data_IF_346124809046
#
_entry.id   IF_346124809046
#
_cell.length_a   1.000
_cell.length_b   1.000
_cell.length_c   1.000
_cell.angle_alpha   90.00
_cell.angle_beta   90.00
_cell.angle_gamma   90.00
#
_symmetry.space_group_name_H-M   'P 1'
#
loop_
_entity.id
_entity.type
_entity.pdbx_description
1 polymer ?
#
# COMPACT_ATOMS: atom_id res chain seq x y z
N UNK A 1 17.73 -13.26 5.76
CA UNK A 1 16.55 -13.64 6.93
C UNK A 1 17.36 -12.09 7.60
N UNK A 2 18.79 -11.96 8.23
CA UNK A 2 19.22 -10.90 8.59
C UNK A 2 19.47 -9.72 7.99
N UNK A 3 19.38 -9.57 6.44
CA UNK A 3 19.95 -8.90 5.68
C UNK A 3 18.72 -7.30 5.93
N UNK A 4 17.26 -8.35 6.35
CA UNK A 4 15.98 -7.58 6.31
C UNK A 4 16.19 -6.42 7.78
N UNK A 5 16.88 -6.98 8.69
CA UNK A 5 16.37 -6.41 10.29
C UNK A 5 17.78 -5.28 10.27
N UNK A 6 18.64 -5.24 9.66
CA UNK A 6 19.86 -4.07 9.41
C UNK A 6 19.14 -3.19 8.67
N UNK A 7 18.62 -3.34 7.62
CA UNK A 7 17.81 -2.50 6.53
C UNK A 7 17.35 -1.45 7.31
N UNK A 8 16.20 -1.79 8.15
CA UNK A 8 15.22 -1.21 9.08
C UNK A 8 16.06 -0.55 10.05
N UNK A 9 17.06 -1.03 10.96
CA UNK A 9 17.84 -0.60 11.80
C UNK A 9 18.51 0.96 11.51
N UNK A 10 19.23 0.40 10.25
CA UNK A 10 19.90 1.55 9.56
C UNK A 10 19.05 2.77 9.33
N UNK A 11 17.55 2.64 8.99
CA UNK A 11 17.09 3.63 9.25
C UNK A 11 17.01 4.90 10.68
N UNK A 12 17.36 4.49 11.58
CA UNK A 12 17.67 4.96 12.45
C UNK A 12 18.31 6.24 12.57
N UNK A 13 19.42 6.12 11.98
CA UNK A 13 21.11 7.16 11.97
C UNK A 13 21.04 7.89 10.97
N UNK A 14 20.57 7.51 9.58
CA UNK A 14 20.86 8.72 8.30
C UNK A 14 20.07 9.82 8.42
N UNK A 15 20.48 10.91 7.77
CA UNK A 15 19.55 11.79 7.43
C UNK A 15 18.86 11.84 5.71
N UNK A 16 17.83 10.85 5.51
CA UNK A 16 17.35 10.14 4.55
C UNK A 16 16.16 11.25 4.10
N UNK A 17 16.03 11.25 2.69
CA UNK A 17 14.60 11.91 2.26
C UNK A 17 13.30 11.25 2.97
N UNK A 18 13.09 11.99 3.72
CA UNK A 18 11.36 11.36 4.51
C UNK A 18 10.07 11.70 3.40
N UNK A 19 9.42 11.12 3.04
CA UNK A 19 8.35 11.32 2.44
C UNK A 19 6.78 11.43 3.18
N UNK A 20 7.62 10.47 4.55
CA UNK A 20 6.42 10.42 5.55
C UNK A 20 7.11 10.89 6.97
N UNK A 21 6.68 12.19 7.92
CA UNK A 21 7.70 12.56 8.84
C UNK A 21 6.45 12.37 10.33
N UNK A 22 6.99 12.20 11.20
CA UNK A 22 6.29 12.34 12.62
C UNK A 22 5.09 10.88 12.88
N UNK A 23 4.23 11.50 12.87
CA UNK A 23 3.07 10.61 13.56
C UNK A 23 2.65 9.33 12.44
N UNK A 24 2.65 9.50 11.32
CA UNK A 24 2.37 9.19 10.10
C UNK A 24 3.05 7.99 9.56
N UNK A 25 4.92 8.20 10.14
CA UNK A 25 5.71 7.43 9.98
C UNK A 25 6.16 6.56 11.65
N UNK A 26 5.48 7.05 12.88
CA UNK A 26 5.12 5.77 13.83
C UNK A 26 3.65 4.97 13.62
N UNK A 27 3.08 5.62 13.38
CA UNK A 27 2.02 4.49 12.52
C UNK A 27 1.98 3.51 11.53
N UNK A 28 3.17 3.61 10.42
CA UNK A 28 2.86 2.44 10.13
C UNK A 28 4.20 2.05 10.44
N UNK A 29 4.58 1.95 11.06
CA UNK A 29 5.78 1.42 12.44
C UNK A 29 4.81 0.07 13.05
N UNK A 30 4.19 0.90 13.48
CA UNK A 30 2.92 0.10 14.62
C UNK A 30 1.91 -0.56 13.83
N UNK A 31 1.32 -0.53 12.41
CA UNK A 31 0.46 -0.79 11.66
C UNK A 31 -0.65 -1.83 12.25
N UNK A 32 0.29 -3.05 12.30
CA UNK A 32 -0.16 -4.14 12.74
C UNK A 32 -1.01 -4.43 14.42
N UNK A 33 -0.44 -3.52 14.93
CA UNK A 33 -0.60 -3.39 16.59
C UNK A 33 -2.22 -2.42 16.82
N UNK A 34 -2.06 -1.27 15.71
CA UNK A 34 -2.95 -0.49 15.49
C UNK A 34 -4.20 -1.25 14.81
N UNK A 35 -4.33 -1.89 13.86
CA UNK A 35 -5.48 -2.44 13.24
C UNK A 35 -5.55 -3.71 14.48
N UNK A 36 -4.77 -4.55 15.01
CA UNK A 36 -5.39 -5.37 16.29
C UNK A 36 -6.26 -4.48 17.50
N UNK A 37 -5.49 -3.63 17.68
CA UNK A 37 -6.21 -2.59 18.73
C UNK A 37 -7.74 -2.55 18.13
N UNK A 38 -7.47 -1.83 16.79
CA UNK A 38 -9.48 -1.48 16.15
C UNK A 38 -9.56 -2.56 15.87
N UNK A 39 -9.40 -3.78 16.05
CA UNK A 39 -9.75 -5.39 15.28
C UNK A 39 -10.68 -5.68 17.11
N UNK A 40 -10.09 -5.68 18.52
CA UNK A 40 -10.42 -5.83 19.29
C UNK A 40 -11.66 -4.82 19.83
N UNK A 41 -11.05 -3.48 19.49
CA UNK A 41 -12.02 -2.23 20.08
C UNK A 41 -13.75 -2.30 19.19
N UNK A 42 -13.42 -2.83 18.25
CA UNK A 42 -14.64 -3.25 17.48
C UNK A 42 -15.18 -4.57 18.11
N UNK A 43 -14.77 -5.47 18.15
CA UNK A 43 -15.17 -7.43 18.50
C UNK A 43 -16.07 -6.80 19.95
N UNK A 44 -14.92 -6.31 20.71
CA UNK A 44 -15.32 -6.24 21.91
C UNK A 44 -16.09 -5.18 22.49
N UNK A 45 -16.26 -4.24 21.79
CA UNK A 45 -17.34 -2.88 22.04
C UNK A 45 -18.54 -3.55 21.22
N UNK A 46 -18.52 -4.30 20.56
CA UNK A 46 -19.97 -4.80 19.56
C UNK A 46 -20.51 -5.56 21.37
N UNK A 47 -19.97 -6.54 21.92
CA UNK A 47 -20.31 -7.17 23.46
C UNK A 47 -21.00 -6.55 24.26
N UNK A 48 -20.62 -4.90 24.31
CA UNK A 48 -20.90 -4.07 25.22
C UNK A 48 -22.24 -2.82 24.38
N UNK A 49 -22.16 -3.16 23.38
CA UNK A 49 -23.26 -2.32 22.53
C UNK A 49 -24.71 -3.16 21.96
N UNK A 50 -25.34 -2.46 21.23
CA UNK A 50 -26.91 -2.93 20.52
C UNK A 50 -26.40 -3.98 19.77
N UNK A 51 -25.22 -4.63 19.09
CA UNK A 51 -24.96 -5.23 18.33
C UNK A 51 -24.72 -6.78 18.86
N UNK A 52 -24.91 -7.66 17.63
CA UNK A 52 -24.52 -9.04 18.31
C UNK A 52 -23.59 -9.68 18.15
N UNK A 53 -22.77 -9.55 19.79
CA UNK A 53 -21.56 -10.05 19.64
C UNK A 53 -21.19 -11.37 19.02
N UNK A 54 -19.83 -11.75 19.29
CA UNK A 54 -19.45 -13.39 19.00
C UNK A 54 -20.29 -14.06 20.01
N UNK A 55 -21.06 -13.66 20.75
CA UNK A 55 -21.97 -14.69 21.44
C UNK A 55 -23.26 -15.25 20.57
N UNK A 56 -23.53 -14.02 19.57
CA UNK A 56 -24.82 -15.08 18.80
C UNK A 56 -24.02 -15.70 17.47
N UNK A 57 -22.88 -16.13 17.09
CA UNK A 57 -22.25 -16.73 16.10
C UNK A 57 -21.87 -18.30 16.61
N UNK A 58 -22.15 -18.57 18.55
CA UNK A 58 -21.50 -19.95 18.51
C UNK A 58 -22.50 -19.83 20.51
N UNK A 59 -24.20 -20.46 19.49
CA UNK A 59 -24.87 -20.67 20.71
C UNK A 59 -25.08 -21.12 21.79
N UNK A 60 -23.59 -22.04 21.43
CA UNK A 60 -22.95 -23.11 22.99
C UNK A 60 -22.16 -22.05 23.78
N UNK A 61 -22.03 -20.78 23.33
CA UNK A 61 -20.89 -20.00 24.24
C UNK A 61 -21.67 -19.13 25.17
N UNK A 62 -21.90 -19.73 26.22
CA UNK A 62 -22.70 -19.27 27.53
C UNK A 62 -21.56 -17.81 27.94
N UNK A 63 -22.10 -17.03 28.60
CA UNK A 63 -21.06 -15.95 29.35
C UNK A 63 -20.30 -16.67 30.17
N UNK A 64 -20.44 -17.77 30.79
CA UNK A 64 -19.33 -18.48 31.53
C UNK A 64 -18.64 -19.36 30.89
N UNK A 65 -19.06 -19.45 29.37
CA UNK A 65 -17.78 -20.50 28.85
C UNK A 65 -16.83 -19.08 27.82
N UNK A 66 -17.09 -18.03 27.52
CA UNK A 66 -16.38 -16.48 27.27
C UNK A 66 -16.12 -16.30 28.37
N UNK A 67 -16.07 -16.56 29.68
CA UNK A 67 -15.24 -16.12 30.95
C UNK A 67 -14.07 -17.45 31.15
N UNK A 68 -14.12 -18.57 30.54
CA UNK A 68 -13.59 -19.34 30.42
C UNK A 68 -12.36 -19.77 29.15
N UNK A 69 -13.17 -19.12 27.85
CA UNK A 69 -11.70 -18.84 27.05
C UNK A 69 -10.81 -17.48 26.95
N UNK A 70 -11.50 -16.24 27.87
CA UNK A 70 -11.11 -15.21 28.47
C UNK A 70 -9.57 -15.94 29.82
N UNK A 71 -10.19 -16.64 30.46
CA UNK A 71 -9.28 -17.24 31.57
C UNK A 71 -7.98 -18.72 30.21
N UNK A 72 -7.94 -18.81 29.87
CA UNK A 72 -7.82 -19.68 29.14
C UNK A 72 -6.62 -18.72 28.60
N UNK A 73 -7.42 -17.80 27.56
CA UNK A 73 -6.37 -17.06 26.84
C UNK A 73 -5.31 -15.78 27.90
N UNK A 74 -5.54 -15.73 28.72
CA UNK A 74 -4.81 -14.95 29.83
C UNK A 74 -3.84 -16.22 31.03
N UNK A 75 -4.03 -17.15 30.49
CA UNK A 75 -3.33 -18.69 30.50
C UNK A 75 -2.27 -18.58 29.74
N UNK A 76 -2.42 -18.83 28.60
CA UNK A 76 -1.30 -18.92 27.12
C UNK A 76 -0.59 -17.76 27.16
N UNK A 77 -1.09 -16.29 27.30
CA UNK A 77 -0.64 -15.45 27.49
C UNK A 77 0.50 -15.36 28.69
N UNK A 78 0.46 -15.53 29.59
CA UNK A 78 1.10 -15.95 30.97
C UNK A 78 2.34 -16.88 30.21
N UNK A 79 1.93 -18.08 29.77
CA UNK A 79 2.94 -18.95 29.33
C UNK A 79 3.79 -18.49 28.42
N UNK A 80 3.28 -17.68 27.13
CA UNK A 80 3.75 -17.18 26.21
C UNK A 80 4.89 -15.94 26.96
N UNK A 81 4.45 -15.25 28.12
CA UNK A 81 5.52 -14.62 29.16
C UNK A 81 6.59 -14.92 29.56
N UNK A 82 6.69 -16.30 30.28
CA UNK A 82 6.94 -17.31 31.19
C UNK A 82 8.24 -17.74 29.89
N UNK A 83 8.14 -18.02 28.60
CA UNK A 83 8.81 -18.67 27.90
C UNK A 83 9.82 -17.46 27.18
N UNK A 84 9.40 -15.98 27.09
CA UNK A 84 9.97 -14.78 26.94
C UNK A 84 10.56 -14.42 28.31
N UNK A 85 10.38 -14.29 29.15
CA UNK A 85 10.86 -14.39 30.11
C UNK A 85 12.27 -15.55 30.60
N UNK A 86 12.36 -16.68 30.30
CA UNK A 86 13.29 -17.72 30.20
C UNK A 86 14.13 -17.66 28.68
N UNK A 87 14.07 -16.35 28.13
CA UNK A 87 14.36 -16.59 26.73
C UNK A 87 14.74 -18.14 26.12
N UNK A 88 13.73 -18.93 26.39
CA UNK A 88 13.13 -19.98 25.23
C UNK A 88 12.73 -19.64 23.73
N UNK A 89 11.97 -17.99 23.78
CA UNK A 89 11.69 -17.54 22.80
C UNK A 89 11.75 -16.25 23.05
N UNK A 90 12.59 -15.27 21.75
CA UNK A 90 12.91 -13.97 21.19
C UNK A 90 11.56 -13.52 21.25
N UNK A 91 11.13 -12.29 21.61
CA UNK A 91 9.81 -12.18 21.34
C UNK A 91 9.43 -11.52 19.85
N UNK A 92 10.40 -11.25 19.21
CA UNK A 92 10.69 -10.81 17.88
C UNK A 92 10.31 -11.71 16.71
N UNK A 93 11.07 -12.97 17.03
CA UNK A 93 10.82 -14.20 16.55
C UNK A 93 9.06 -14.94 16.33
N UNK A 94 8.55 -14.46 17.51
CA UNK A 94 7.40 -15.14 17.88
C UNK A 94 6.58 -14.60 17.88
N UNK A 95 6.39 -13.29 18.96
CA UNK A 95 5.03 -12.75 19.26
C UNK A 95 4.55 -11.57 18.15
N UNK A 96 5.67 -10.53 17.30
CA UNK A 96 5.73 -10.32 16.29
C UNK A 96 4.64 -11.10 15.09
N UNK A 97 5.38 -12.30 14.58
CA UNK A 97 4.67 -13.21 13.76
C UNK A 97 3.02 -13.43 14.18
N UNK A 98 3.24 -14.05 15.41
CA UNK A 98 2.03 -14.53 15.78
C UNK A 98 0.84 -13.42 15.65
N UNK A 99 1.06 -12.39 16.32
CA UNK A 99 0.08 -10.77 16.22
C UNK A 99 0.12 -11.08 14.35
N UNK A 100 0.88 -10.64 13.15
CA UNK A 100 0.49 -10.79 12.42
C UNK A 100 -0.30 -12.10 11.74
N UNK A 101 0.36 -13.21 11.45
CA UNK A 101 -0.91 -14.06 10.80
C UNK A 101 -1.86 -14.42 11.70
N UNK A 102 -1.68 -14.36 12.98
CA UNK A 102 -2.92 -14.91 13.45
C UNK A 102 -4.34 -13.62 13.41
N UNK A 103 -4.04 -12.35 13.24
CA UNK A 103 -4.74 -11.28 12.78
C UNK A 103 -4.93 -11.43 11.18
N UNK A 104 -4.37 -11.87 10.48
CA UNK A 104 -4.53 -12.38 8.94
C UNK A 104 -5.69 -13.30 9.10
N UNK A 105 -5.09 -14.57 9.93
CA UNK A 105 -6.14 -15.61 9.77
C UNK A 105 -7.84 -15.66 9.60
N UNK A 106 -7.30 -14.54 11.01
CA UNK A 106 -8.42 -13.99 11.73
C UNK A 106 -9.79 -13.17 11.04
N UNK A 107 -8.99 -12.07 10.64
CA UNK A 107 -9.52 -11.63 9.46
C UNK A 107 -10.33 -12.08 8.62
N UNK A 108 -9.45 -12.90 8.01
CA UNK A 108 -9.75 -13.65 6.73
C UNK A 108 -10.94 -14.68 6.74
N UNK A 109 -10.56 -15.10 7.78
CA UNK A 109 -11.75 -16.22 8.46
C UNK A 109 -13.37 -15.48 8.31
N UNK A 110 -12.88 -14.34 9.07
CA UNK A 110 -14.41 -13.60 8.83
C UNK A 110 -14.68 -12.71 8.05
N UNK A 111 -13.46 -12.39 6.78
CA UNK A 111 -14.04 -11.97 5.95
C UNK A 111 -14.99 -12.94 4.63
N UNK A 112 -14.44 -14.35 5.15
CA UNK A 112 -15.37 -15.64 4.34
C UNK A 112 -16.52 -15.48 4.68
N UNK A 113 -16.92 -15.97 6.44
CA UNK A 113 -18.05 -16.06 6.56
C UNK A 113 -19.00 -14.72 6.18
N UNK A 114 -18.61 -13.38 6.81
CA UNK A 114 -19.05 -12.25 5.62
C UNK A 114 -19.80 -12.47 4.58
N UNK A 115 -18.43 -12.64 3.96
CA UNK A 115 -19.49 -13.00 2.14
C UNK A 115 -20.35 -14.06 1.98
N UNK A 116 -20.05 -15.30 2.48
CA UNK A 116 -20.93 -16.34 2.73
C UNK A 116 -22.71 -15.87 3.65
N UNK A 117 -22.17 -15.55 4.60
CA UNK A 117 -23.62 -15.15 5.16
C UNK A 117 -24.69 -13.93 4.25
N UNK A 118 -23.73 -13.13 3.75
CA UNK A 118 -24.55 -12.32 2.59
C UNK A 118 -24.89 -13.47 1.49
N UNK A 119 -23.98 -13.87 1.00
CA UNK A 119 -24.75 -14.80 -0.72
C UNK A 119 -25.92 -15.69 0.07
N UNK A 120 -26.04 -16.26 0.75
CA UNK A 120 -26.77 -17.20 1.50
C UNK A 120 -28.21 -16.30 2.09
N UNK A 121 -28.08 -15.20 2.12
CA UNK A 121 -29.55 -14.68 2.72
C UNK A 121 -30.27 -14.32 1.99
N UNK A 122 -31.37 -14.92 1.73
CA UNK A 122 -32.39 -14.10 1.04
C UNK A 122 -32.74 -12.64 0.68
N UNK A 123 -32.67 -12.12 1.74
CA UNK A 123 -32.89 -10.81 2.81
C UNK A 123 -31.30 -10.19 3.25
N UNK A 124 -30.41 -9.59 2.60
CA UNK A 124 -28.93 -9.05 3.33
C UNK A 124 -29.05 -7.72 4.31
N UNK A 125 -30.29 -7.01 3.93
CA UNK A 125 -30.80 -5.87 4.50
C UNK A 125 -31.56 -6.31 5.56
N UNK A 126 -32.27 -7.76 5.79
CA UNK A 126 -32.68 -7.82 7.49
C UNK A 126 -31.33 -8.60 7.75
N UNK A 127 -30.34 -9.10 8.00
CA UNK A 127 -29.16 -9.16 9.00
C UNK A 127 -29.01 -8.95 10.12
N UNK A 128 -28.34 -9.45 10.96
CA UNK A 128 -28.22 -8.47 11.91
C UNK A 128 -26.91 -7.29 11.81
N UNK A 129 -26.75 -7.20 13.06
CA UNK A 129 -25.65 -5.86 12.91
C UNK A 129 -24.85 -6.80 13.46
N UNK A 130 -23.85 -7.10 12.35
CA UNK A 130 -22.66 -8.18 12.94
C UNK A 130 -21.04 -7.61 13.14
N UNK A 131 -20.22 -7.26 13.85
CA UNK A 131 -18.98 -6.96 13.82
C UNK A 131 -17.89 -7.73 12.54
N UNK A 132 -18.64 -8.64 11.55
CA UNK A 132 -17.73 -9.47 10.91
C UNK A 132 -17.40 -8.54 9.51
N UNK A 133 -18.94 -7.79 9.39
CA UNK A 133 -18.69 -6.93 8.33
C UNK A 133 -17.88 -5.52 8.17
N UNK A 134 -16.84 -5.55 9.42
CA UNK A 134 -16.01 -4.79 9.32
C UNK A 134 -14.81 -5.35 8.83
N UNK A 135 -14.95 -6.73 9.21
CA UNK A 135 -13.22 -7.72 8.26
C UNK A 135 -12.75 -7.60 7.45
N UNK A 136 -13.28 -7.06 6.47
CA UNK A 136 -12.86 -6.74 5.03
C UNK A 136 -12.23 -5.28 4.86
N UNK A 137 -12.55 -4.55 5.65
CA UNK A 137 -11.90 -2.96 6.21
C UNK A 137 -10.53 -3.47 6.66
N UNK A 138 -10.61 -4.19 8.03
CA UNK A 138 -9.55 -4.48 8.67
C UNK A 138 -8.73 -5.37 8.05
N UNK A 139 -8.74 -5.90 7.13
CA UNK A 139 -7.66 -7.34 6.40
C UNK A 139 -7.37 -6.60 5.31
N UNK A 140 -7.89 -5.20 4.61
CA UNK A 140 -7.60 -4.95 3.50
C UNK A 140 -6.21 -3.43 4.12
N UNK A 141 -6.85 -2.51 5.30
CA UNK A 141 -6.00 -2.15 5.86
C UNK A 141 -5.05 -2.45 6.42
N UNK A 142 -4.69 -3.71 6.92
CA UNK A 142 -3.73 -4.39 7.82
C UNK A 142 -2.71 -5.21 6.56
N UNK A 143 -3.26 -5.50 4.98
CA UNK A 143 -2.46 -5.69 4.11
C UNK A 143 -1.96 -4.13 3.34
N UNK A 144 -2.81 -3.46 2.98
CA UNK A 144 -2.36 -2.31 2.21
C UNK A 144 -1.31 -1.46 3.29
N UNK A 145 -1.58 -1.65 4.78
CA UNK A 145 -1.10 -0.58 5.20
C UNK A 145 0.71 -1.31 5.42
N UNK A 146 0.59 -2.11 6.27
CA UNK A 146 1.84 -3.13 5.90
C UNK A 146 2.72 -2.58 4.34
N UNK A 147 1.80 -3.19 3.41
CA UNK A 147 2.70 -3.30 1.75
C UNK A 147 3.22 -1.57 1.75
N UNK A 148 2.64 -0.50 2.43
CA UNK A 148 2.31 0.54 1.94
C UNK A 148 3.54 1.68 3.10
N UNK A 149 4.16 0.98 4.07
CA UNK A 149 5.00 1.14 5.03
C UNK A 149 6.49 0.46 4.10
N UNK A 150 6.76 -0.88 3.78
CA UNK A 150 7.86 -1.42 3.36
C UNK A 150 7.88 -0.32 1.80
N UNK A 151 6.59 -0.17 1.46
CA UNK A 151 6.98 0.35 -0.11
C UNK A 151 7.57 2.03 0.30
N UNK A 152 6.75 2.55 1.37
CA UNK A 152 7.47 4.20 1.47
C UNK A 152 9.31 4.26 2.17
N UNK A 153 9.39 3.12 3.01
CA UNK A 153 11.09 3.08 2.82
C UNK A 153 11.48 2.58 2.06
N UNK A 154 11.61 1.92 1.45
CA UNK A 154 12.24 1.33 0.23
C UNK A 154 12.23 2.19 -0.90
N UNK A 155 11.27 2.90 -1.56
CA UNK A 155 10.86 4.21 -2.21
C UNK A 155 12.03 5.27 -1.72
N UNK A 156 11.46 5.39 -0.75
CA UNK A 156 12.35 6.53 0.32
C UNK A 156 14.20 6.42 -0.06
N UNK A 157 14.34 4.96 -0.05
CA UNK A 157 15.88 4.70 -0.21
C UNK A 157 16.36 4.45 -1.87
N UNK A 158 15.25 4.29 -2.07
CA UNK A 158 15.49 3.89 -3.93
C UNK A 158 15.94 5.79 -4.24
N UNK A 159 14.82 6.32 -4.21
CA UNK A 159 15.05 7.75 -4.48
C UNK A 159 16.35 8.69 -3.72
N UNK A 160 16.37 8.19 -2.74
CA UNK A 160 17.66 8.93 -2.12
C UNK A 160 19.10 8.14 -2.61
N UNK A 161 18.82 7.09 -3.29
CA UNK A 161 20.28 6.46 -3.92
C UNK A 161 20.21 6.37 -5.31
N UNK A 162 19.22 7.31 -6.10
CA UNK A 162 19.54 6.87 -7.77
C UNK A 162 20.78 7.78 -8.12
N UNK A 163 21.46 8.83 -7.53
CA UNK A 163 22.69 9.02 -8.13
C UNK A 163 23.53 7.83 -7.97
N UNK A 164 23.44 6.86 -7.24
CA UNK A 164 24.52 5.94 -6.98
C UNK A 164 24.81 5.16 -7.70
N UNK A 165 23.49 4.81 -8.25
CA UNK A 165 22.96 3.81 -9.36
C UNK A 165 22.95 3.56 -10.59
N UNK A 166 24.39 5.13 -11.06
CA UNK A 166 24.30 4.82 -12.57
C UNK A 166 23.31 5.56 -13.46
N UNK A 167 22.10 5.42 -13.25
CA UNK A 167 20.96 5.71 -13.57
C UNK A 167 20.58 7.31 -13.76
N UNK A 168 21.37 7.91 -13.37
CA UNK A 168 21.40 9.34 -13.40
C UNK A 168 22.15 9.53 -14.45
N UNK A 169 21.90 10.61 -14.94
CA UNK A 169 23.75 11.29 -16.05
C UNK A 169 24.01 12.84 -15.24
N UNK A 170 23.53 13.36 -14.82
CA UNK A 170 23.51 14.51 -13.88
C UNK A 170 23.39 14.62 -12.28
N UNK A 171 24.79 13.98 -11.71
CA UNK A 171 24.55 13.38 -10.28
C UNK A 171 24.20 14.53 -9.62
N UNK A 172 24.86 15.68 -9.60
CA UNK A 172 25.11 16.89 -9.09
C UNK A 172 24.03 18.09 -9.28
N UNK A 173 23.37 17.86 -10.43
CA UNK A 173 22.05 18.31 -10.95
C UNK A 173 20.63 17.59 -10.04
N UNK A 174 21.05 16.31 -9.52
CA UNK A 174 19.92 15.75 -8.83
C UNK A 174 19.73 15.50 -7.62
N UNK A 175 21.03 16.25 -7.02
CA UNK A 175 21.11 16.51 -5.44
C UNK A 175 20.21 17.97 -5.18
N UNK A 176 20.43 19.16 -5.96
CA UNK A 176 19.75 19.96 -5.66
C UNK A 176 18.10 19.75 -6.16
N UNK A 177 17.49 18.88 -7.12
CA UNK A 177 16.45 18.06 -7.16
C UNK A 177 15.90 17.75 -5.98
N UNK A 178 16.43 16.57 -5.41
CA UNK A 178 16.31 16.43 -4.31
C UNK A 178 15.74 16.88 -3.09
N UNK A 179 16.39 18.68 -2.96
CA UNK A 179 16.35 19.40 -2.30
C UNK A 179 15.32 20.30 -2.00
N UNK A 180 14.70 20.41 -3.69
CA UNK A 180 13.46 20.83 -3.99
C UNK A 180 12.09 20.01 -3.69
N UNK A 181 12.02 18.50 -3.57
CA UNK A 181 11.62 17.75 -3.62
C UNK A 181 11.28 17.52 -1.99
N UNK A 182 11.97 17.31 -0.85
CA UNK A 182 12.16 17.56 0.33
C UNK A 182 11.06 18.80 0.63
N UNK A 183 11.44 19.99 0.40
CA UNK A 183 10.87 21.34 0.59
C UNK A 183 9.61 21.07 0.40
N UNK A 184 8.73 20.49 -1.42
CA UNK A 184 8.09 20.53 -1.39
C UNK A 184 6.96 19.36 -0.42
N UNK A 185 7.76 17.99 -0.48
CA UNK A 185 7.06 17.08 0.54
C UNK A 185 6.36 17.71 1.88
N UNK A 186 7.41 18.76 2.74
CA UNK A 186 7.33 19.66 3.95
C UNK A 186 6.38 21.05 3.69
N UNK A 187 5.47 20.80 2.52
CA UNK A 187 5.01 21.69 2.32
C UNK A 187 3.53 21.81 3.53
N UNK A 188 3.30 23.19 3.93
CA UNK A 188 2.47 23.91 5.12
C UNK A 188 1.40 24.68 4.86
N UNK A 189 0.44 24.71 5.24
CA UNK A 189 -0.99 25.43 5.03
C UNK A 189 -0.30 26.96 5.00
N UNK A 190 -0.21 28.00 4.31
CA UNK A 190 -0.08 29.68 4.15
C UNK A 190 -0.80 29.91 5.90
N UNK A 191 0.08 30.56 6.78
CA UNK A 191 -0.26 31.12 7.85
C UNK A 191 -0.14 30.18 9.03
N UNK A 192 -0.23 28.90 8.58
CA UNK A 192 -0.12 27.64 9.52
C UNK A 192 0.89 26.65 9.51
N UNK A 193 1.73 26.28 10.62
CA UNK A 193 2.71 25.17 10.79
C UNK A 193 1.86 23.86 10.28
N UNK A 194 1.04 23.74 9.72
CA UNK A 194 0.01 22.27 9.71
C UNK A 194 0.54 22.17 8.08
N UNK A 195 1.15 20.70 8.28
CA UNK A 195 1.66 20.24 7.34
C UNK A 195 -0.27 19.86 5.86
N UNK A 196 0.05 19.68 4.94
CA UNK A 196 -1.36 19.78 3.96
C UNK A 196 -1.48 18.61 3.84
N UNK A 197 -0.78 17.82 4.23
CA UNK A 197 -1.56 16.07 3.88
C UNK A 197 -2.41 15.30 4.97
N UNK A 198 -2.16 15.75 6.36
CA UNK A 198 -3.35 15.50 7.21
C UNK A 198 -4.44 16.69 6.83
N UNK A 199 -4.22 17.64 6.50
CA UNK A 199 -5.34 18.55 6.10
C UNK A 199 -6.59 18.17 5.41
N UNK A 200 -5.63 17.92 4.15
CA UNK A 200 -6.82 17.07 3.15
C UNK A 200 -7.24 16.00 3.54
N UNK A 201 -6.48 14.89 4.40
CA UNK A 201 -7.24 13.96 4.98
C UNK A 201 -8.39 14.22 5.65
N UNK A 202 -8.23 15.03 6.55
CA UNK A 202 -8.88 15.58 7.39
C UNK A 202 -10.57 15.37 6.81
N UNK A 203 -10.15 16.70 5.33
CA UNK A 203 -11.38 17.57 4.61
C UNK A 203 -11.94 16.75 4.05
N UNK A 204 -10.86 15.25 3.62
CA UNK A 204 -11.73 14.74 2.50
C UNK A 204 -12.71 13.22 3.61
N UNK A 205 -12.26 13.39 4.50
CA UNK A 205 -12.95 12.40 5.35
C UNK A 205 -14.07 12.83 5.99
N UNK A 206 -13.73 13.90 6.59
CA UNK A 206 -14.95 14.55 7.56
C UNK A 206 -16.70 14.34 6.04
N UNK A 207 -15.93 14.68 5.27
CA UNK A 207 -17.36 14.61 4.20
C UNK A 207 -18.14 12.92 4.35
N UNK A 208 -17.12 11.94 4.43
CA UNK A 208 -17.99 10.53 5.03
C UNK A 208 -18.32 10.42 6.12
N UNK A 209 -17.76 11.14 7.18
CA UNK A 209 -18.16 11.19 8.27
C UNK A 209 -19.44 11.96 8.88
N UNK A 210 -19.97 13.11 8.00
CA UNK A 210 -21.30 13.11 7.92
C UNK A 210 -21.86 12.67 7.27
N UNK A 211 -22.02 12.21 6.26
CA UNK A 211 -23.01 10.71 5.83
C UNK A 211 -22.94 9.51 6.81
N UNK A 212 -21.91 9.35 7.34
CA UNK A 212 -21.86 7.84 8.38
C UNK A 212 -22.76 8.65 9.66
N UNK A 213 -22.53 9.74 10.11
CA UNK A 213 -23.57 9.87 10.96
C UNK A 213 -25.15 9.94 11.21
N UNK A 214 -25.88 10.19 9.67
CA UNK A 214 -26.63 10.49 9.06
C UNK A 214 -27.39 8.97 9.26
N UNK A 215 -26.54 7.95 8.81
CA UNK A 215 -26.72 6.24 8.13
C UNK A 215 -26.40 5.60 9.13
N UNK A 216 -26.39 4.34 8.83
CA UNK A 216 -26.23 3.09 10.10
C UNK A 216 -24.72 3.37 9.86
N UNK A 217 -24.08 4.45 9.92
CA UNK A 217 -22.45 3.89 9.59
C UNK A 217 -22.13 3.28 8.93
N UNK A 218 -20.46 3.32 8.32
CA UNK A 218 -20.00 2.63 6.97
C UNK A 218 -19.86 1.59 6.82
N UNK A 219 -20.67 0.72 7.87
CA UNK A 219 -20.77 -0.73 7.45
C UNK A 219 -22.02 -1.04 8.16
N UNK A 220 -22.69 -0.16 8.51
CA UNK A 220 -24.30 -0.63 8.79
C UNK A 220 -24.31 -0.99 10.09
N UNK A 221 -23.06 -0.61 11.48
CA UNK A 221 -22.99 -1.32 12.25
C UNK A 221 -23.89 -0.29 13.30
N UNK A 222 -23.86 0.80 13.15
CA UNK A 222 -24.96 1.54 13.90
C UNK A 222 -23.76 1.82 15.38
N UNK A 223 -22.51 2.03 15.27
CA UNK A 223 -21.48 2.12 16.22
C UNK A 223 -20.82 2.96 16.20
N UNK A 224 -20.99 3.59 17.55
CA UNK A 224 -19.58 4.99 16.91
C UNK A 224 -18.70 4.71 17.54
N UNK A 225 -17.98 3.70 18.30
CA UNK A 225 -16.32 2.93 18.62
C UNK A 225 -16.44 2.82 16.50
N UNK A 226 -16.78 1.85 16.21
CA UNK A 226 -16.51 1.55 14.72
C UNK A 226 -17.05 2.92 13.93
N UNK A 227 -17.59 3.66 14.16
CA UNK A 227 -17.68 4.78 13.20
C UNK A 227 -15.78 5.40 13.26
N UNK A 228 -15.73 6.11 14.79
CA UNK A 228 -14.64 6.78 14.86
C UNK A 228 -13.48 5.93 14.52
N UNK A 229 -13.08 4.40 14.75
CA UNK A 229 -11.77 3.90 13.83
C UNK A 229 -12.13 4.04 12.59
N UNK A 230 -13.33 4.00 11.75
CA UNK A 230 -13.26 4.09 10.38
C UNK A 230 -12.94 5.45 10.03
N UNK A 231 -13.38 6.59 10.62
CA UNK A 231 -12.95 7.74 10.02
C UNK A 231 -11.66 8.01 10.53
N UNK A 232 -10.72 7.33 11.26
CA UNK A 232 -9.31 7.68 11.88
C UNK A 232 -8.41 6.28 10.80
N UNK A 233 -8.92 5.55 10.52
CA UNK A 233 -8.11 4.71 9.51
C UNK A 233 -8.39 5.22 8.14
N UNK A 234 -9.39 5.66 7.75
CA UNK A 234 -9.61 6.17 6.21
C UNK A 234 -8.92 7.64 6.19
N UNK A 235 -8.33 8.42 7.06
CA UNK A 235 -7.91 9.62 7.73
C UNK A 235 -6.41 9.38 6.82
N UNK A 236 -6.12 8.46 7.77
CA UNK A 236 -4.75 7.70 7.64
C UNK A 236 -4.30 7.38 6.23
N UNK A 237 -5.21 6.51 5.62
CA UNK A 237 -5.11 6.31 4.53
C UNK A 237 -4.93 7.29 3.24
N UNK A 238 -6.34 7.84 3.55
CA UNK A 238 -6.22 9.26 2.45
C UNK A 238 -4.98 10.28 2.33
N UNK A 239 -4.03 10.02 3.68
CA UNK A 239 -3.33 11.44 3.78
C UNK A 239 -2.16 10.44 3.59
N UNK A 240 -1.95 9.44 2.96
CA UNK A 240 -1.08 8.21 2.57
C UNK A 240 -0.64 8.51 1.34
N UNK A 241 -2.27 8.01 0.81
CA UNK A 241 -2.62 8.38 -0.50
C UNK A 241 -2.18 9.77 -1.32
N UNK A 242 -2.71 10.77 -0.46
CA UNK A 242 -2.41 12.31 -0.91
C UNK A 242 -0.76 12.07 -1.04
N UNK A 243 0.38 12.01 0.32
CA UNK A 243 1.30 12.70 -0.03
C UNK A 243 2.21 11.45 -0.94
N UNK A 244 1.70 10.23 -1.54
CA UNK A 244 2.13 9.73 -2.36
C UNK A 244 1.75 9.79 -3.84
N UNK A 245 0.41 10.88 -3.89
CA UNK A 245 0.47 11.34 -5.31
C UNK A 245 1.35 12.61 -5.27
N UNK A 246 1.97 13.30 -4.35
CA UNK A 246 2.35 14.19 -4.33
C UNK A 246 3.66 13.99 -4.68
N UNK A 247 4.27 12.68 -4.36
CA UNK A 247 5.66 12.41 -4.81
C UNK A 247 5.36 11.46 -6.15
N UNK A 248 4.56 11.29 -6.71
CA UNK A 248 4.21 10.69 -8.05
C UNK A 248 4.57 11.68 -8.83
N UNK A 249 3.87 13.40 -8.94
CA UNK A 249 3.47 14.68 -9.34
C UNK A 249 5.06 14.91 -9.40
N UNK A 250 6.02 14.54 -8.33
CA UNK A 250 7.41 15.09 -8.35
C UNK A 250 8.03 14.03 -8.72
N UNK A 251 8.10 13.26 -8.74
CA UNK A 251 8.75 12.14 -9.59
C UNK A 251 8.33 11.98 -11.38
N UNK A 252 7.44 12.53 -11.70
CA UNK A 252 6.64 12.03 -12.96
C UNK A 252 7.47 13.22 -14.33
N UNK A 253 8.29 14.28 -13.81
CA UNK A 253 9.37 15.19 -14.77
C UNK A 253 10.23 14.81 -15.14
N UNK A 254 10.86 13.43 -13.82
CA UNK A 254 11.98 12.81 -14.25
C UNK A 254 11.76 11.72 -15.08
N UNK A 255 10.71 11.26 -15.35
CA UNK A 255 10.34 9.79 -16.38
C UNK A 255 10.01 10.33 -17.71
N UNK A 256 9.24 11.82 -17.77
CA UNK A 256 9.49 11.96 -18.65
C UNK A 256 10.08 12.84 -19.86
N UNK A 257 10.29 14.27 -19.17
CA UNK A 257 11.11 15.37 -19.81
C UNK A 257 12.04 15.30 -19.62
N UNK A 258 12.56 14.80 -18.05
CA UNK A 258 14.35 15.21 -17.35
C UNK A 258 13.60 16.75 -16.68
N UNK A 259 14.52 16.91 -16.04
CA UNK A 259 14.27 18.33 -14.95
C UNK A 259 15.64 18.97 -14.97
N UNK A 260 15.08 20.25 -15.44
CA UNK A 260 16.25 21.36 -15.96
C UNK A 260 16.51 22.06 -14.05
N UNK A 261 17.70 21.77 -13.93
CA UNK A 261 18.41 22.36 -12.94
C UNK A 261 19.68 23.42 -13.21
N UNK A 262 20.31 24.01 -12.30
CA UNK A 262 20.80 25.38 -12.40
C UNK A 262 22.02 24.69 -12.70
N UNK A 263 22.61 23.17 -12.29
CA UNK A 263 23.29 22.09 -12.72
C UNK A 263 23.42 21.55 -14.33
N UNK A 264 22.20 21.70 -14.58
CA UNK A 264 21.81 21.26 -15.70
C UNK A 264 20.89 20.73 -16.09
N UNK A 265 20.25 19.50 -17.46
CA UNK A 265 19.66 18.93 -17.13
C UNK A 265 19.51 17.40 -16.72
N UNK A 266 18.87 17.31 -15.83
CA UNK A 266 18.52 15.65 -15.11
C UNK A 266 17.27 14.51 -15.70
N UNK A 267 18.00 13.35 -16.75
CA UNK A 267 17.38 12.75 -17.14
C UNK A 267 17.94 11.32 -16.17
N UNK A 268 16.45 10.14 -16.07
CA UNK A 268 17.21 8.51 -15.94
C UNK A 268 17.56 8.24 -17.23
N UNK A 269 18.47 7.43 -17.11
CA UNK A 269 18.94 7.09 -18.88
C UNK A 269 19.12 5.32 -18.69
N UNK A 270 18.63 4.78 -19.56
CA UNK A 270 18.03 3.18 -19.70
C UNK A 270 20.38 2.68 -20.27
N UNK A 271 20.57 1.94 -19.12
CA UNK A 271 21.21 1.29 -19.67
C UNK A 271 21.28 -0.51 -19.97
N UNK A 272 21.63 -0.44 -21.20
CA UNK A 272 21.19 -1.98 -21.30
C UNK A 272 22.24 -2.96 -20.63
N UNK A 273 23.31 -2.74 -20.51
CA UNK A 273 24.38 -3.75 -20.31
C UNK A 273 24.48 -3.70 -18.77
N UNK A 274 23.79 -2.75 -17.96
CA UNK A 274 23.34 -2.65 -16.51
C UNK A 274 23.49 -4.07 -15.49
N UNK A 275 23.99 -4.27 -14.75
CA UNK A 275 24.22 -5.56 -13.68
C UNK A 275 23.18 -6.14 -13.29
N UNK A 276 21.84 -5.66 -13.37
CA UNK A 276 20.63 -5.76 -12.95
C UNK A 276 19.87 -6.53 -13.76
N UNK A 277 20.39 -6.79 -14.71
CA UNK A 277 19.78 -7.17 -16.31
C UNK A 277 18.34 -7.07 -16.68
N UNK A 278 18.32 -5.06 -16.15
CA UNK A 278 17.06 -4.59 -16.51
C UNK A 278 16.75 -3.53 -16.80
N UNK A 279 18.27 -2.82 -17.02
CA UNK A 279 18.38 -1.81 -17.36
C UNK A 279 18.97 -0.80 -16.94
N UNK A 280 19.13 -0.98 -15.59
CA UNK A 280 18.96 0.12 -14.14
C UNK A 280 17.54 0.36 -13.62
N UNK A 281 16.54 -0.34 -14.34
CA UNK A 281 15.11 -0.05 -13.87
C UNK A 281 14.30 -1.02 -12.77
N UNK A 282 15.09 -2.18 -12.49
CA UNK A 282 14.48 -3.76 -12.02
C UNK A 282 13.82 -2.87 -10.50
N UNK A 283 14.71 -1.97 -10.10
CA UNK A 283 13.85 -1.60 -8.56
C UNK A 283 12.57 -0.52 -8.31
N UNK A 284 12.78 0.43 -9.85
CA UNK A 284 11.29 0.95 -10.41
C UNK A 284 10.50 -0.32 -10.79
N UNK A 285 10.43 -1.48 -11.30
CA UNK A 285 10.04 -2.51 -11.52
C UNK A 285 9.49 -2.90 -10.51
N UNK A 286 10.27 -3.43 -9.50
CA UNK A 286 9.70 -3.86 -7.79
C UNK A 286 8.83 -2.56 -7.53
N UNK A 287 9.38 -1.85 -6.84
CA UNK A 287 8.51 -0.68 -6.13
C UNK A 287 6.96 -0.57 -7.02
N UNK A 288 6.71 -0.64 -8.79
CA UNK A 288 5.48 -1.34 -9.28
C UNK A 288 4.71 -2.37 -9.09
N UNK A 289 5.58 -3.01 -8.62
CA UNK A 289 4.65 -4.61 -8.61
C UNK A 289 4.37 -4.26 -7.03
N UNK A 290 4.91 -4.05 -6.04
CA UNK A 290 4.62 -3.90 -4.45
C UNK A 290 3.13 -2.69 -4.96
N UNK A 291 3.10 -1.05 -5.40
CA UNK A 291 1.93 -0.50 -5.92
C UNK A 291 0.77 -1.33 -6.16
N UNK A 292 0.89 -1.90 -7.66
CA UNK A 292 0.27 -2.72 -8.12
C UNK A 292 -0.55 -3.81 -7.22
N UNK A 293 -0.11 -4.88 -6.36
CA UNK A 293 -0.73 -5.53 -5.17
C UNK A 293 -1.34 -4.41 -4.46
N UNK A 294 -0.87 -2.95 -3.75
CA UNK A 294 -1.98 -2.59 -3.02
C UNK A 294 -2.71 -1.98 -3.54
N UNK A 295 -3.05 -1.95 -4.84
CA UNK A 295 -4.11 -1.43 -5.89
C UNK A 295 -4.87 -2.95 -5.84
N UNK A 296 -4.89 -3.82 -5.97
CA UNK A 296 -5.29 -5.37 -6.57
C UNK A 296 -6.31 -5.79 -4.89
N UNK A 297 -5.24 -5.35 -3.68
CA UNK A 297 -6.17 -5.60 -2.48
C UNK A 297 -7.22 -4.50 -2.37
N UNK A 298 -7.07 -2.59 -2.70
CA UNK A 298 -7.93 -2.15 -2.49
C UNK A 298 -8.94 -2.72 -3.34
N UNK A 299 -8.51 -3.35 -4.65
CA UNK A 299 -10.23 -3.28 -5.95
C UNK A 299 -10.59 -4.51 -4.78
N UNK A 300 -10.27 -5.48 -4.17
CA UNK A 300 -10.57 -6.49 -3.73
C UNK A 300 -11.11 -6.09 -2.57
N UNK A 301 -11.32 -5.20 -2.00
CA UNK A 301 -11.98 -4.22 -0.66
C UNK A 301 -13.03 -3.67 -1.03
N UNK A 302 -12.97 -2.89 -2.16
CA UNK A 302 -14.20 -2.65 -2.94
C UNK A 302 -15.04 -3.23 -3.47
N UNK A 303 -14.66 -4.40 -4.17
CA UNK A 303 -15.69 -5.30 -4.73
C UNK A 303 -16.22 -5.92 -3.06
N UNK A 304 -15.51 -6.22 -2.39
CA UNK A 304 -16.48 -6.50 -0.84
C UNK A 304 -16.89 -5.89 -0.54
N UNK A 305 -16.82 -4.34 -0.28
CA UNK A 305 -17.57 -3.32 0.14
C UNK A 305 -18.77 -3.06 -0.50
N UNK A 306 -18.81 -3.22 -2.18
CA UNK A 306 -20.00 -3.27 -2.86
C UNK A 306 -20.98 -4.30 -2.64
N UNK A 307 -20.48 -5.44 -2.74
CA UNK A 307 -21.12 -6.37 -2.86
C UNK A 307 -21.30 -7.17 -1.12
N UNK A 308 -20.71 -6.82 0.29
CA UNK A 308 -21.27 -7.13 1.38
C UNK A 308 -21.72 -6.13 2.29
N UNK A 309 -21.24 -4.95 1.70
CA UNK A 309 -22.15 -3.52 2.94
C UNK A 309 -22.91 -3.05 1.74
N UNK A 310 -22.70 -2.90 0.18
CA UNK A 310 -23.64 -2.33 -0.55
C UNK A 310 -25.11 -2.94 -0.72
N UNK A 311 -24.96 -3.92 -0.55
CA UNK A 311 -26.08 -5.44 -0.56
C UNK A 311 -27.68 -4.87 0.58
N UNK A 312 -26.23 -4.87 1.25
CA UNK A 312 -27.23 -4.56 3.24
C UNK A 312 -27.78 -3.02 3.24
N UNK A 313 -27.09 -2.01 2.81
CA UNK A 313 -27.41 -0.98 2.49
C UNK A 313 -28.73 -0.93 1.40
N UNK A 314 -28.79 -2.00 0.57
CA UNK A 314 -29.99 -1.53 -0.67
C UNK A 314 -30.95 -1.75 -0.07
N UNK A 315 -32.07 -0.54 -0.23
CA UNK A 315 -33.59 -0.52 0.24
C UNK A 315 -34.22 -1.05 -1.16
N UNK A 316 -35.07 -1.89 -1.18
CA UNK A 316 -35.74 -2.46 -2.48
C UNK A 316 -37.28 -1.46 -2.90
N UNK A 317 -37.27 -1.24 -4.05
CA UNK A 317 -37.29 -0.27 -4.75
C UNK A 317 -36.68 0.93 -4.90
N UNK A 318 -35.70 1.17 -4.24
CA UNK A 318 -34.74 1.98 -3.83
C UNK A 318 -34.01 2.71 -5.91
N UNK A 319 -34.09 1.66 -7.16
CA UNK A 319 -34.21 2.17 -7.94
C UNK A 319 -35.55 2.84 -9.07
N UNK A 320 -36.13 3.13 -8.67
CA UNK A 320 -37.74 2.74 -9.30
C UNK A 320 -37.92 4.27 -8.92
N UNK A 321 -37.17 5.29 -8.52
CA UNK A 321 -37.13 6.54 -8.32
C UNK A 321 -35.88 7.19 -8.09
N UNK A 322 -35.68 8.26 -8.73
CA UNK A 322 -34.40 9.17 -8.05
C UNK A 322 -34.76 9.61 -6.65
N UNK A 323 -33.99 9.42 -5.50
CA UNK A 323 -34.44 9.47 -4.08
C UNK A 323 -33.37 9.57 -3.42
N UNK A 324 -33.06 10.50 -2.28
CA UNK A 324 -31.78 11.11 -1.28
C UNK A 324 -31.66 9.67 -0.88
N UNK A 325 -32.24 8.81 -0.73
CA UNK A 325 -31.47 7.52 -0.05
C UNK A 325 -30.43 6.50 -1.36
N UNK A 326 -31.04 6.58 -2.45
CA UNK A 326 -30.38 6.33 -3.99
C UNK A 326 -29.07 6.95 -3.94
N UNK A 327 -29.31 8.42 -3.98
CA UNK A 327 -27.95 9.24 -4.27
C UNK A 327 -27.18 8.48 -3.18
N UNK A 328 -27.16 8.80 -1.85
CA UNK A 328 -26.42 8.19 -0.69
C UNK A 328 -25.76 7.06 -0.68
N UNK A 329 -26.62 6.21 -1.25
CA UNK A 329 -26.10 4.57 -1.89
C UNK A 329 -24.98 4.67 -2.92
N UNK A 330 -25.05 5.36 -3.86
CA UNK A 330 -24.50 5.54 -5.16
C UNK A 330 -22.57 6.39 -4.54
N UNK A 331 -23.15 7.28 -3.99
CA UNK A 331 -21.79 8.17 -3.22
C UNK A 331 -20.97 7.77 -2.47
N UNK A 332 -21.86 6.59 -1.24
CA UNK A 332 -21.03 5.74 -0.57
C UNK A 332 -20.41 4.39 -1.22
N UNK A 333 -21.16 3.77 -2.36
CA UNK A 333 -20.80 2.54 -2.59
C UNK A 333 -20.19 2.46 -3.94
N UNK A 334 -20.98 3.40 -4.64
CA UNK A 334 -19.96 3.93 -6.27
C UNK A 334 -18.99 4.69 -6.48
N UNK A 335 -18.98 5.76 -6.34
CA UNK A 335 -18.38 7.10 -6.29
C UNK A 335 -17.02 6.37 -5.81
N UNK A 336 -16.31 5.66 -4.38
CA UNK A 336 -15.32 5.19 -4.38
C UNK A 336 -14.38 4.33 -4.98
N UNK A 337 -15.32 3.43 -5.97
CA UNK A 337 -14.94 2.40 -7.15
C UNK A 337 -14.33 3.28 -7.92
N UNK A 338 -15.23 3.97 -8.90
CA UNK A 338 -14.86 5.19 -9.29
C UNK A 338 -13.95 6.03 -9.41
N UNK A 339 -13.32 6.47 -8.24
CA UNK A 339 -12.23 7.35 -7.63
C UNK A 339 -11.29 6.05 -7.65
N UNK A 340 -11.39 5.13 -6.94
CA UNK A 340 -10.29 4.07 -7.19
C UNK A 340 -10.12 3.65 -9.09
N UNK A 341 -11.03 3.23 -9.59
CA UNK A 341 -9.96 2.95 -10.85
C UNK A 341 -9.54 4.06 -11.46
N UNK A 342 -10.36 5.57 -11.52
CA UNK A 342 -9.40 6.46 -11.92
C UNK A 342 -7.81 6.93 -11.35
N UNK A 343 -7.68 6.48 -10.11
CA UNK A 343 -6.28 6.20 -9.49
C UNK A 343 -5.38 5.25 -9.92
N UNK A 344 -6.06 4.65 -10.20
CA UNK A 344 -5.11 3.10 -10.44
C UNK A 344 -5.23 3.30 -11.80
N UNK A 345 -5.68 4.08 -13.04
CA UNK A 345 -5.63 4.04 -14.21
C UNK A 345 -4.64 5.71 -14.60
N UNK A 346 -4.64 6.35 -13.73
CA UNK A 346 -3.65 7.59 -13.58
C UNK A 346 -2.23 6.83 -12.93
N UNK A 347 -2.01 6.18 -11.90
CA UNK A 347 -1.29 5.19 -12.12
C UNK A 347 -0.08 4.50 -13.24
N UNK A 348 -1.27 3.49 -13.73
CA UNK A 348 -0.49 2.51 -14.65
C UNK A 348 -0.29 3.48 -15.65
N UNK A 349 -0.77 4.67 -16.15
CA UNK A 349 -0.66 5.59 -17.09
C UNK A 349 0.77 6.22 -16.74
N UNK A 350 0.48 6.99 -15.48
CA UNK A 350 1.63 7.89 -15.15
C UNK A 350 3.05 7.30 -15.23
N UNK A 351 3.07 6.03 -14.05
CA UNK A 351 4.50 5.55 -13.68
C UNK A 351 5.00 4.21 -14.73
N UNK A 352 3.61 3.49 -14.76
CA UNK A 352 4.31 1.94 -15.31
C UNK A 352 4.72 1.95 -16.93
N UNK A 353 3.87 2.54 -17.35
CA UNK A 353 3.41 2.83 -18.96
C UNK A 353 4.79 4.00 -19.70
N UNK A 354 4.95 5.00 -18.88
CA UNK A 354 5.78 6.17 -19.03
C UNK A 354 7.43 5.71 -18.86
N UNK A 355 7.38 4.47 -17.86
CA UNK A 355 8.62 3.79 -17.42
C UNK A 355 8.94 3.14 -19.21
N UNK A 356 8.01 2.21 -19.20
CA UNK A 356 8.08 1.63 -20.16
C UNK A 356 8.58 2.27 -21.83
N UNK A 357 7.92 3.40 -21.87
CA UNK A 357 7.98 4.27 -23.15
C UNK A 357 9.51 4.95 -23.25
N UNK A 358 10.27 5.50 -22.23
CA UNK A 358 11.07 5.58 -21.80
C UNK A 358 12.27 4.43 -21.96
N UNK A 359 12.03 3.49 -21.25
CA UNK A 359 12.86 2.24 -21.69
C UNK A 359 13.09 2.09 -23.32
N UNK A 360 11.89 2.27 -23.80
CA UNK A 360 11.47 1.78 -25.72
C UNK A 360 12.51 2.62 -26.23
N UNK A 361 12.24 4.09 -25.76
CA UNK A 361 12.62 5.36 -26.96
C UNK A 361 14.19 5.28 -26.26
N UNK A 362 14.92 4.53 -25.41
CA UNK A 362 16.22 4.64 -25.13
C UNK A 362 16.46 3.83 -25.59
N UNK A 363 16.48 2.62 -25.72
CA UNK A 363 16.69 1.06 -26.84
C UNK A 363 17.05 1.47 -28.26
N UNK A 364 15.54 2.28 -28.58
CA UNK A 364 15.58 2.56 -30.00
C UNK A 364 17.01 3.82 -30.74
N UNK A 365 16.92 4.97 -29.48
CA UNK A 365 17.98 5.91 -30.17
C UNK A 365 19.52 4.51 -29.94
N UNK A 366 20.11 3.86 -28.88
CA UNK A 366 20.83 3.38 -29.01
C UNK A 366 21.28 2.58 -30.22
N UNK A 367 20.05 1.74 -30.84
CA UNK A 367 20.19 1.12 -31.52
C UNK A 367 20.47 1.71 -32.76
N UNK A 368 19.45 2.83 -32.95
CA UNK A 368 19.95 3.74 -34.19
C UNK A 368 21.23 4.61 -34.02
N UNK A 369 21.65 4.98 -33.00
CA UNK A 369 23.37 5.33 -32.97
C UNK A 369 24.22 4.44 -33.11
N UNK A 370 24.32 2.82 -32.72
CA UNK A 370 25.10 1.90 -33.65
C UNK A 370 24.80 2.24 -34.96
N UNK A 371 23.47 1.86 -35.28
CA UNK A 371 23.84 1.45 -36.90
C UNK A 371 23.92 3.12 -37.86
N UNK A 372 24.56 4.32 -37.05
CA UNK A 372 24.75 5.70 -37.58
C UNK A 372 26.37 4.91 -37.38
N UNK A 373 26.93 4.79 -36.50
CA UNK A 373 28.25 4.24 -36.17
C UNK A 373 28.82 3.03 -37.19
N UNK A 374 28.46 1.95 -37.24
CA UNK A 374 28.65 0.93 -38.53
C UNK A 374 28.64 1.43 -40.05
N UNK A 375 27.95 2.68 -40.20
CA UNK A 375 27.95 3.41 -41.79
C UNK A 375 29.17 4.18 -41.80
N UNK A 376 29.86 4.31 -40.34
CA UNK A 376 30.47 5.55 -40.94
C UNK A 376 32.32 4.82 -40.83
N UNK A 377 32.86 5.00 -41.92
CA UNK A 377 33.96 3.58 -41.94
C UNK A 377 35.15 4.34 -41.64
N UNK A 378 35.67 5.27 -40.61
CA UNK A 378 36.45 6.05 -40.05
C UNK A 378 36.45 5.83 -38.64
N UNK A 379 35.48 5.15 -37.81
CA UNK A 379 35.04 4.65 -36.81
C UNK A 379 36.07 3.94 -36.05
N UNK A 380 37.40 3.85 -35.43
CA UNK A 380 37.92 3.17 -34.83
C UNK A 380 37.71 2.65 -33.46
N UNK A 381 36.99 1.33 -33.35
CA UNK A 381 36.54 0.67 -32.53
C UNK A 381 37.49 -0.06 -31.65
N UNK A 382 37.25 0.34 -30.49
CA UNK A 382 38.09 -0.64 -29.01
C UNK A 382 37.37 -1.56 -28.42
N UNK A 383 38.67 -2.53 -29.11
CA UNK A 383 37.90 -3.95 -28.21
C UNK A 383 37.30 -4.19 -26.93
N UNK A 384 35.84 -4.70 -26.73
CA UNK A 384 34.93 -4.67 -25.34
C UNK A 384 33.47 -3.61 -25.73
N UNK A 385 33.64 -2.64 -26.46
CA UNK A 385 32.66 -2.18 -26.99
C UNK A 385 31.47 -2.57 -27.19
N UNK A 386 30.09 -1.58 -27.62
CA UNK A 386 28.94 -2.35 -28.11
C UNK A 386 28.86 -2.37 -29.63
N UNK A 387 30.08 -2.71 -30.18
CA UNK A 387 30.07 -2.99 -31.32
C UNK A 387 30.51 -4.62 -31.81
N UNK A 388 30.84 -5.24 -30.76
CA UNK A 388 30.79 -6.71 -30.99
C UNK A 388 29.57 -7.55 -31.37
N UNK A 389 29.31 -8.30 -32.27
CA UNK A 389 28.26 -8.91 -32.58
C UNK A 389 27.15 -9.23 -31.36
N UNK A 390 27.82 -9.43 -30.52
CA UNK A 390 27.47 -10.43 -29.08
C UNK A 390 26.50 -9.13 -28.37
N UNK A 391 27.45 -7.93 -28.30
CA UNK A 391 26.85 -6.69 -27.87
C UNK A 391 25.25 -6.22 -28.41
N UNK A 392 25.69 -6.29 -29.78
CA UNK A 392 24.22 -6.16 -30.62
C UNK A 392 23.03 -7.16 -30.38
N UNK A 393 23.22 -8.58 -30.44
CA UNK A 393 21.90 -9.62 -30.01
C UNK A 393 21.63 -9.38 -28.36
N UNK A 394 22.63 -8.71 -27.15
CA UNK A 394 22.29 -8.59 -26.31
C UNK A 394 21.66 -7.11 -26.11
N UNK A 395 21.82 -6.24 -27.05
CA UNK A 395 21.27 -4.70 -27.11
C UNK A 395 19.95 -4.99 -27.60
N UNK A 396 19.65 -6.29 -28.30
CA UNK A 396 18.26 -6.58 -29.21
C UNK A 396 17.61 -7.03 -28.34
N UNK A 397 18.08 -8.09 -27.36
CA UNK A 397 17.62 -8.87 -26.51
C UNK A 397 17.23 -7.88 -25.15
N UNK A 398 17.88 -7.05 -24.93
CA UNK A 398 16.93 -6.05 -23.95
C UNK A 398 16.05 -5.82 -23.70
N UNK A 399 15.84 -5.96 -22.50
CA UNK A 399 14.05 -5.70 -21.69
C UNK A 399 13.81 -4.51 -21.89
N UNK A 400 12.43 -4.05 -22.45
CA UNK A 400 11.78 -2.79 -22.79
C UNK A 400 10.71 -2.31 -21.54
N UNK A 401 10.41 -3.63 -20.57
CA UNK A 401 9.97 -3.16 -19.31
C UNK A 401 10.73 -3.55 -18.27
N UNK A 402 10.42 -2.94 -16.86
CA UNK A 402 10.85 -2.89 -16.18
C UNK A 402 10.54 -4.38 -14.89
N UNK A 403 10.12 -4.91 -15.22
CA UNK A 403 9.76 -5.92 -14.75
C UNK A 403 9.35 -7.28 -16.31
N UNK A 404 9.84 -8.33 -15.63
CA UNK A 404 9.82 -9.36 -16.61
C UNK A 404 8.32 -9.83 -16.97
N UNK A 405 8.41 -10.12 -17.74
CA UNK A 405 6.92 -10.09 -18.94
C UNK A 405 6.05 -11.71 -18.40
N UNK A 406 7.00 -12.73 -17.97
CA UNK A 406 6.35 -14.05 -17.66
C UNK A 406 6.29 -13.62 -15.86
N UNK A 407 6.40 -12.78 -15.48
CA UNK A 407 5.76 -12.64 -13.93
C UNK A 407 5.15 -12.07 -13.56
N UNK A 408 4.17 -11.03 -14.51
CA UNK A 408 3.16 -10.54 -14.37
C UNK A 408 2.03 -10.92 -12.95
N UNK A 409 1.98 -12.29 -13.84
CA UNK A 409 0.69 -13.04 -13.01
C UNK A 409 1.45 -13.32 -12.17
N UNK A 410 2.59 -14.14 -11.90
CA UNK A 410 2.95 -14.41 -10.37
C UNK A 410 3.23 -13.92 -9.32
N UNK A 411 4.13 -12.14 -10.22
CA UNK A 411 4.43 -11.31 -9.17
C UNK A 411 3.09 -10.32 -8.15
N UNK A 412 1.89 -10.43 -8.62
CA UNK A 412 1.04 -10.37 -7.61
C UNK A 412 1.37 -10.90 -6.10
N UNK A 413 1.25 -12.98 -6.17
CA UNK A 413 1.50 -13.08 -4.80
C UNK A 413 2.93 -13.14 -4.32
N UNK A 414 3.77 -13.60 -5.40
CA UNK A 414 5.28 -13.55 -5.08
C UNK A 414 5.73 -12.22 -4.62
N UNK A 415 5.30 -10.95 -4.59
CA UNK A 415 5.46 -9.84 -4.12
C UNK A 415 4.88 -9.50 -2.61
N UNK A 416 3.80 -9.82 -2.57
CA UNK A 416 3.23 -9.59 -1.49
C UNK A 416 3.43 -10.74 0.03
N UNK A 417 3.67 -11.69 -0.90
CA UNK A 417 4.30 -12.84 0.26
C UNK A 417 5.48 -12.68 1.20
N UNK A 418 6.65 -12.46 0.39
CA UNK A 418 8.00 -11.99 0.85
C UNK A 418 7.72 -10.69 1.64
N UNK A 419 6.79 -9.95 1.70
CA UNK A 419 6.45 -8.65 2.06
C UNK A 419 6.11 -8.66 3.42
N UNK A 420 4.53 -9.54 3.70
CA UNK A 420 4.23 -10.26 4.57
C UNK A 420 5.05 -10.81 5.34
N UNK A 421 6.25 -11.51 5.16
CA UNK A 421 6.84 -12.73 5.44
C UNK A 421 8.32 -11.55 6.35
N UNK A 422 8.21 -10.72 5.62
CA UNK A 422 9.62 -9.86 6.18
C UNK A 422 9.28 -8.82 6.91
N UNK A 423 7.82 -8.67 6.90
CA UNK A 423 7.06 -7.21 8.26
C UNK A 423 7.12 -7.91 9.28
N UNK A 424 6.89 -9.59 9.38
CA UNK A 424 6.81 -10.32 11.12
C UNK A 424 8.62 -10.15 11.31
N UNK A 425 9.11 -9.41 10.64
CA UNK A 425 10.59 -9.63 11.46
C UNK A 425 10.67 -8.40 12.29
N UNK A 426 10.31 -7.22 11.60
CA UNK A 426 10.09 -5.60 12.07
C UNK A 426 10.01 -5.69 13.74
N UNK A 427 11.15 -5.01 14.31
CA UNK A 427 10.99 -5.21 15.85
C UNK A 427 10.07 -3.72 15.75
N UNK A 428 8.65 -3.99 16.52
CA UNK A 428 7.43 -2.80 16.90
C UNK A 428 7.32 -3.46 18.39
N UNK A 429 8.00 -3.74 18.98
CA UNK A 429 7.37 -4.77 20.54
C UNK A 429 9.00 -4.35 21.54
#
# INVERSE_FOLDING_TARGET
MFENREFYAREFHEHKLKIFDGVLRQMGLYWPVIILSATVAIFVGAEFTSLTGLSGYVPALTETRVYLLLGIGVLWLLLLSLLNYANIISRDEFITPLIVYGLLGWLGLMVVISITTVFFSAKPTELPRLPIFASGLLLAMLVGGMIGYDLMIRGENLFWNLDLKNVIENPEGYREFRQKVKQRLNLTIPFTEIPVAPVFGALFVLQFGAFWIVTNGPQGLNSNIGLVINLLLDFFMVAAVFQFLIGLQLFRPLLTTGVDTNEGKVELVYRPFHPDNHGGFRDFGRVAMRINSMLAIGGLYYAYRLYVQGSRAYVPGMMDSVSLSLIIWIVNYISPIVLYILLAAIWLYSTFWQLHLLMSHHKERLVLAKQKRERDPDADTPIGDIVDERGWNELRDAPEWPIDRRQISTALFANSLPVLLSISNIPFL
#
